data_IF_848417324870
#
_entry.id   IF_848417324870
#
_cell.length_a   1.000
_cell.length_b   1.000
_cell.length_c   1.000
_cell.angle_alpha   90.00
_cell.angle_beta   90.00
_cell.angle_gamma   90.00
#
_symmetry.space_group_name_H-M   'P 1'
#
loop_
_entity.id
_entity.type
_entity.pdbx_description
1 polymer ?
2 branched ?
3 non-polymer ?
4 non-polymer ?
5 water ?
#
# COMPACT_ATOMS: atom_id res chain seq x y z
N UNK A 8 -23.97 10.06 -40.97
CA UNK A 8 -24.45 10.12 -39.59
C UNK A 8 -23.48 9.43 -38.64
N UNK A 9 -23.24 10.05 -37.47
CA UNK A 9 -22.44 9.44 -36.41
C UNK A 9 -23.08 8.10 -35.99
N UNK A 10 -24.42 8.05 -36.02
CA UNK A 10 -25.15 6.84 -35.70
C UNK A 10 -25.19 6.55 -34.20
N UNK A 11 -24.66 7.47 -33.38
CA UNK A 11 -24.69 7.30 -31.93
C UNK A 11 -24.11 5.94 -31.53
N UNK A 12 -24.89 5.18 -30.75
CA UNK A 12 -24.51 3.87 -30.22
C UNK A 12 -24.94 3.76 -28.76
N UNK A 13 -24.58 2.65 -28.12
CA UNK A 13 -24.72 2.52 -26.66
C UNK A 13 -23.88 3.58 -25.96
N UNK A 14 -22.71 3.84 -26.53
CA UNK A 14 -21.83 4.91 -26.07
C UNK A 14 -22.62 6.16 -25.69
N UNK A 15 -23.66 6.45 -26.46
CA UNK A 15 -24.51 7.59 -26.18
C UNK A 15 -24.98 7.52 -24.74
N UNK A 16 -25.56 6.38 -24.39
CA UNK A 16 -26.08 6.13 -23.04
C UNK A 16 -25.03 6.41 -21.97
N UNK A 17 -23.99 5.58 -21.94
CA UNK A 17 -22.95 5.72 -20.94
C UNK A 17 -22.60 7.18 -20.72
N UNK A 18 -22.28 7.89 -21.80
CA UNK A 18 -21.91 9.29 -21.68
C UNK A 18 -23.03 10.15 -21.13
N UNK A 19 -24.27 9.72 -21.32
CA UNK A 19 -25.37 10.42 -20.69
C UNK A 19 -25.25 10.11 -19.21
N UNK A 20 -24.36 9.20 -18.86
CA UNK A 20 -23.93 9.12 -17.49
C UNK A 20 -22.89 10.21 -17.33
N UNK A 21 -23.35 11.47 -17.12
CA UNK A 21 -22.45 12.61 -16.88
C UNK A 21 -22.55 13.77 -17.88
N UNK A 22 -22.90 13.37 -19.09
CA UNK A 22 -22.89 14.25 -20.25
C UNK A 22 -24.29 14.66 -20.75
N UNK A 23 -24.37 15.90 -21.23
CA UNK A 23 -25.62 16.36 -21.81
C UNK A 23 -25.97 15.49 -23.00
N UNK A 24 -27.19 15.62 -23.49
CA UNK A 24 -27.58 14.98 -24.74
C UNK A 24 -27.27 15.95 -25.87
N UNK A 25 -27.14 17.22 -25.53
CA UNK A 25 -26.63 18.21 -26.46
C UNK A 25 -25.11 18.18 -26.41
N UNK A 26 -24.55 18.24 -25.20
CA UNK A 26 -23.09 18.19 -25.06
C UNK A 26 -22.55 16.91 -25.71
N UNK A 27 -23.38 15.86 -25.76
CA UNK A 27 -22.99 14.59 -26.37
C UNK A 27 -23.12 14.62 -27.87
N UNK A 28 -24.11 15.36 -28.35
CA UNK A 28 -24.46 15.31 -29.77
C UNK A 28 -23.80 16.43 -30.54
N UNK A 29 -23.13 17.33 -29.82
CA UNK A 29 -22.31 18.35 -30.47
C UNK A 29 -20.92 17.77 -30.72
N UNK A 30 -20.36 17.09 -29.71
CA UNK A 30 -19.07 16.43 -29.82
C UNK A 30 -19.10 15.36 -30.91
N UNK A 31 -20.12 14.52 -30.90
CA UNK A 31 -20.28 13.53 -31.95
C UNK A 31 -19.90 14.06 -33.33
N UNK A 32 -20.54 15.15 -33.76
CA UNK A 32 -20.35 15.74 -35.10
C UNK A 32 -18.95 16.28 -35.31
N UNK A 33 -18.50 17.17 -34.44
CA UNK A 33 -17.15 17.72 -34.56
C UNK A 33 -16.12 16.62 -34.78
N UNK A 34 -16.30 15.47 -34.17
CA UNK A 34 -15.34 14.39 -34.39
C UNK A 34 -15.55 13.79 -35.80
N UNK A 35 -16.80 13.67 -36.22
CA UNK A 35 -17.10 13.00 -37.50
C UNK A 35 -16.83 13.85 -38.74
N UNK A 36 -16.69 15.17 -38.51
CA UNK A 36 -16.42 16.17 -39.54
C UNK A 36 -16.10 17.43 -38.74
N UNK A 37 -15.53 18.47 -39.32
CA UNK A 37 -15.23 19.63 -38.46
C UNK A 37 -15.62 21.02 -38.93
N UNK A 38 -16.85 21.43 -38.60
CA UNK A 38 -17.44 22.65 -39.12
C UNK A 38 -17.62 23.74 -38.06
N UNK A 39 -18.49 24.70 -38.38
CA UNK A 39 -18.89 25.76 -37.47
C UNK A 39 -20.36 26.07 -37.70
N UNK A 40 -21.15 25.97 -36.65
CA UNK A 40 -22.56 26.29 -36.74
C UNK A 40 -23.31 25.40 -37.72
N UNK A 41 -22.59 24.53 -38.43
CA UNK A 41 -23.22 23.43 -39.14
C UNK A 41 -23.71 22.52 -38.04
N UNK A 42 -22.91 22.44 -36.98
CA UNK A 42 -23.32 21.80 -35.75
C UNK A 42 -24.72 22.32 -35.45
N UNK A 43 -24.85 23.64 -35.42
CA UNK A 43 -26.11 24.31 -35.12
C UNK A 43 -27.27 23.83 -35.97
N UNK A 44 -26.95 23.28 -37.14
CA UNK A 44 -27.98 22.73 -38.02
C UNK A 44 -28.57 21.45 -37.45
N UNK A 45 -27.78 20.35 -37.41
CA UNK A 45 -28.18 19.11 -36.75
C UNK A 45 -27.72 19.00 -35.29
N UNK A 46 -28.58 19.28 -34.31
CA UNK A 46 -30.00 19.53 -34.58
C UNK A 46 -30.65 20.71 -33.83
N UNK A 47 -30.00 21.22 -32.79
CA UNK A 47 -30.54 22.39 -32.11
C UNK A 47 -29.75 23.67 -32.39
N UNK A 48 -30.49 24.77 -32.49
CA UNK A 48 -29.89 26.05 -32.83
C UNK A 48 -29.03 26.67 -31.73
N UNK A 49 -29.39 26.44 -30.47
CA UNK A 49 -28.61 27.04 -29.37
C UNK A 49 -27.18 26.47 -29.30
N UNK A 50 -26.22 27.39 -29.10
CA UNK A 50 -24.80 27.04 -29.00
C UNK A 50 -24.31 27.01 -27.56
N UNK A 51 -25.23 26.88 -26.61
CA UNK A 51 -24.87 26.81 -25.21
C UNK A 51 -24.00 25.59 -24.96
N UNK A 52 -24.33 24.51 -25.67
CA UNK A 52 -23.60 23.27 -25.58
C UNK A 52 -22.12 23.47 -25.90
N UNK A 53 -21.83 24.36 -26.85
CA UNK A 53 -20.45 24.66 -27.20
C UNK A 53 -19.73 25.39 -26.08
N UNK A 54 -20.44 26.33 -25.45
CA UNK A 54 -19.87 27.07 -24.33
C UNK A 54 -19.58 26.07 -23.22
N UNK A 55 -20.41 25.03 -23.14
CA UNK A 55 -20.18 23.91 -22.23
C UNK A 55 -18.84 23.26 -22.54
N UNK A 56 -18.82 22.47 -23.61
CA UNK A 56 -17.64 21.72 -24.01
C UNK A 56 -16.35 22.52 -23.90
N UNK A 57 -16.38 23.81 -24.23
CA UNK A 57 -15.18 24.64 -24.16
C UNK A 57 -14.53 24.62 -22.77
N UNK A 58 -15.35 24.57 -21.73
CA UNK A 58 -14.82 24.60 -20.36
C UNK A 58 -14.30 23.24 -19.95
N UNK A 59 -14.98 22.20 -20.42
CA UNK A 59 -14.53 20.84 -20.23
C UNK A 59 -13.17 20.59 -20.89
N UNK A 60 -12.80 21.44 -21.83
CA UNK A 60 -11.57 21.28 -22.59
C UNK A 60 -11.73 20.35 -23.78
N UNK A 61 -12.97 20.00 -24.10
CA UNK A 61 -13.28 19.09 -25.20
C UNK A 61 -13.40 19.73 -26.58
N UNK A 62 -13.21 21.05 -26.65
CA UNK A 62 -13.34 21.80 -27.89
C UNK A 62 -12.64 23.15 -27.73
N UNK A 63 -11.93 23.61 -28.76
CA UNK A 63 -11.57 25.03 -28.81
C UNK A 63 -12.20 25.66 -30.01
N UNK A 64 -12.29 26.98 -29.97
CA UNK A 64 -12.81 27.73 -31.10
C UNK A 64 -11.69 28.54 -31.70
N UNK A 65 -11.69 28.63 -33.02
CA UNK A 65 -10.58 29.24 -33.75
C UNK A 65 -11.04 30.49 -34.49
N UNK A 66 -10.17 31.50 -34.52
CA UNK A 66 -10.43 32.77 -35.20
C UNK A 66 -11.42 32.57 -36.35
N UNK A 67 -12.42 33.44 -36.43
CA UNK A 67 -13.50 33.23 -37.36
C UNK A 67 -14.13 34.44 -38.02
N UNK A 68 -14.72 34.18 -39.18
CA UNK A 68 -15.53 35.13 -39.93
C UNK A 68 -16.11 34.33 -41.09
N UNK A 69 -17.01 33.38 -40.77
CA UNK A 69 -17.60 33.19 -39.45
C UNK A 69 -16.66 32.51 -38.47
N UNK A 70 -17.04 32.46 -37.20
CA UNK A 70 -16.26 31.76 -36.17
C UNK A 70 -16.44 30.25 -36.34
N UNK A 71 -15.36 29.49 -36.17
CA UNK A 71 -15.43 28.03 -36.30
C UNK A 71 -14.87 27.25 -35.10
N UNK A 72 -15.44 26.06 -34.87
CA UNK A 72 -15.14 25.27 -33.68
C UNK A 72 -14.60 23.88 -34.03
N UNK A 73 -13.65 23.39 -33.23
CA UNK A 73 -13.02 22.09 -33.47
C UNK A 73 -12.82 21.27 -32.20
N UNK A 74 -12.99 19.96 -32.33
CA UNK A 74 -12.94 19.05 -31.19
C UNK A 74 -11.58 18.39 -30.99
N UNK A 75 -11.11 18.29 -29.76
CA UNK A 75 -9.92 17.50 -29.49
C UNK A 75 -10.27 16.03 -29.60
N UNK A 76 -9.27 15.19 -29.84
CA UNK A 76 -9.54 13.78 -30.04
C UNK A 76 -9.93 13.13 -28.74
N UNK A 77 -10.70 12.04 -28.81
CA UNK A 77 -10.94 11.22 -27.64
C UNK A 77 -9.72 11.15 -26.74
N UNK A 78 -8.57 10.81 -27.31
CA UNK A 78 -7.35 10.65 -26.51
C UNK A 78 -7.01 11.88 -25.68
N UNK A 79 -6.85 13.02 -26.33
CA UNK A 79 -6.55 14.27 -25.64
C UNK A 79 -7.75 14.71 -24.82
N UNK A 80 -8.94 14.57 -25.39
CA UNK A 80 -10.18 14.95 -24.72
C UNK A 80 -10.33 14.33 -23.35
N UNK A 81 -10.05 13.04 -23.25
CA UNK A 81 -10.15 12.36 -21.98
C UNK A 81 -8.88 12.51 -21.18
N UNK A 82 -7.73 12.57 -21.84
CA UNK A 82 -6.52 12.82 -21.08
C UNK A 82 -6.77 14.00 -20.14
N UNK A 83 -7.62 14.92 -20.57
CA UNK A 83 -7.87 16.13 -19.80
C UNK A 83 -8.86 15.84 -18.70
N UNK A 84 -9.80 14.97 -19.03
CA UNK A 84 -10.85 14.55 -18.12
C UNK A 84 -10.26 13.68 -17.00
N UNK A 85 -9.36 12.77 -17.36
CA UNK A 85 -8.63 12.00 -16.38
C UNK A 85 -7.83 12.91 -15.47
N UNK A 86 -7.13 13.88 -16.05
CA UNK A 86 -6.28 14.78 -15.28
C UNK A 86 -7.12 15.54 -14.25
N UNK A 87 -8.41 15.66 -14.54
CA UNK A 87 -9.33 16.33 -13.65
C UNK A 87 -9.60 15.44 -12.45
N UNK A 88 -9.90 14.17 -12.72
CA UNK A 88 -10.09 13.19 -11.65
C UNK A 88 -8.92 13.18 -10.68
N UNK A 89 -7.70 13.07 -11.18
CA UNK A 89 -6.53 13.13 -10.31
C UNK A 89 -6.77 14.16 -9.22
N UNK A 90 -7.23 15.35 -9.61
CA UNK A 90 -7.37 16.44 -8.68
C UNK A 90 -8.49 16.22 -7.67
N UNK A 91 -9.65 15.77 -8.13
CA UNK A 91 -10.72 15.43 -7.20
C UNK A 91 -10.21 14.41 -6.19
N UNK A 92 -9.57 13.35 -6.71
CA UNK A 92 -9.02 12.27 -5.90
C UNK A 92 -8.00 12.75 -4.88
N UNK A 93 -6.93 13.38 -5.34
CA UNK A 93 -5.91 13.89 -4.42
C UNK A 93 -6.49 14.86 -3.39
N UNK A 94 -7.17 15.91 -3.86
CA UNK A 94 -7.81 16.88 -2.96
C UNK A 94 -8.71 16.16 -1.99
N UNK A 95 -9.35 15.11 -2.49
CA UNK A 95 -10.25 14.31 -1.69
C UNK A 95 -9.48 13.48 -0.68
N UNK A 96 -8.34 12.96 -1.10
CA UNK A 96 -7.48 12.24 -0.19
C UNK A 96 -6.98 13.19 0.90
N UNK A 97 -6.50 14.35 0.48
CA UNK A 97 -5.92 15.33 1.41
C UNK A 97 -6.85 15.74 2.56
N UNK A 98 -8.10 16.02 2.25
CA UNK A 98 -9.05 16.39 3.28
C UNK A 98 -9.28 15.23 4.22
N UNK A 99 -9.43 14.04 3.64
CA UNK A 99 -9.65 12.84 4.43
C UNK A 99 -8.65 12.79 5.58
N UNK A 100 -7.37 12.94 5.26
CA UNK A 100 -6.31 12.92 6.26
C UNK A 100 -6.53 13.87 7.42
N UNK A 101 -7.24 14.97 7.17
CA UNK A 101 -7.44 16.00 8.18
C UNK A 101 -8.70 15.84 9.03
N UNK A 102 -9.47 14.78 8.78
CA UNK A 102 -10.77 14.68 9.44
C UNK A 102 -11.35 13.26 9.57
N UNK A 103 -10.61 12.26 9.10
CA UNK A 103 -11.09 10.87 9.18
C UNK A 103 -10.96 10.30 10.60
N UNK A 104 -12.08 9.80 11.13
CA UNK A 104 -12.09 9.20 12.47
C UNK A 104 -11.30 7.89 12.49
N UNK A 105 -10.95 7.44 13.69
CA UNK A 105 -10.00 6.33 13.83
C UNK A 105 -10.60 4.96 14.14
N UNK A 106 -11.58 4.92 15.04
CA UNK A 106 -12.21 3.65 15.39
C UNK A 106 -13.22 3.25 14.32
N UNK A 107 -12.86 2.27 13.48
CA UNK A 107 -13.72 1.90 12.36
C UNK A 107 -14.04 0.41 12.29
N UNK A 108 -15.30 0.07 12.04
CA UNK A 108 -15.64 -1.31 11.78
C UNK A 108 -14.60 -1.88 10.82
N UNK A 109 -14.21 -3.13 11.03
CA UNK A 109 -13.36 -3.88 10.10
C UNK A 109 -14.15 -4.22 8.85
N UNK A 110 -13.48 -4.28 7.71
CA UNK A 110 -14.14 -4.66 6.48
C UNK A 110 -13.18 -5.38 5.56
N UNK A 111 -13.60 -5.54 4.31
CA UNK A 111 -12.79 -6.24 3.33
C UNK A 111 -13.19 -5.79 1.94
N UNK A 112 -12.23 -5.28 1.20
CA UNK A 112 -12.47 -4.80 -0.14
C UNK A 112 -11.84 -5.71 -1.18
N UNK A 113 -12.68 -6.36 -1.99
CA UNK A 113 -12.20 -7.25 -3.04
C UNK A 113 -11.69 -6.43 -4.22
N UNK A 114 -10.73 -6.96 -4.96
CA UNK A 114 -10.19 -6.21 -6.10
C UNK A 114 -10.52 -6.88 -7.41
N UNK A 115 -10.76 -6.08 -8.44
CA UNK A 115 -11.29 -6.58 -9.71
C UNK A 115 -10.25 -7.16 -10.65
N UNK A 116 -8.97 -7.07 -10.30
CA UNK A 116 -7.90 -7.44 -11.24
C UNK A 116 -6.52 -7.19 -10.66
N UNK A 117 -5.51 -7.74 -11.32
CA UNK A 117 -4.15 -7.64 -10.83
C UNK A 117 -3.66 -6.22 -10.64
N UNK A 118 -3.89 -5.38 -11.64
CA UNK A 118 -3.50 -3.98 -11.55
C UNK A 118 -4.09 -3.33 -10.30
N UNK A 119 -5.42 -3.36 -10.21
CA UNK A 119 -6.14 -2.73 -9.11
C UNK A 119 -5.62 -3.23 -7.78
N UNK A 120 -5.26 -4.51 -7.73
CA UNK A 120 -4.70 -5.09 -6.53
C UNK A 120 -3.37 -4.40 -6.22
N UNK A 121 -2.48 -4.43 -7.20
CA UNK A 121 -1.21 -3.74 -7.03
C UNK A 121 -1.46 -2.31 -6.58
N UNK A 122 -2.53 -1.70 -7.08
CA UNK A 122 -2.88 -0.37 -6.61
C UNK A 122 -3.18 -0.38 -5.11
N UNK A 123 -3.90 -1.39 -4.64
CA UNK A 123 -4.24 -1.49 -3.22
C UNK A 123 -3.02 -1.79 -2.37
N UNK A 124 -2.11 -2.58 -2.93
CA UNK A 124 -0.85 -2.90 -2.29
C UNK A 124 -0.01 -1.65 -2.06
N UNK A 125 0.21 -0.90 -3.13
CA UNK A 125 0.94 0.35 -3.04
C UNK A 125 0.31 1.28 -2.04
N UNK A 126 -0.99 1.49 -2.17
CA UNK A 126 -1.67 2.39 -1.24
C UNK A 126 -1.33 2.01 0.20
N UNK A 127 -1.31 0.71 0.48
CA UNK A 127 -1.04 0.23 1.81
C UNK A 127 0.40 0.58 2.19
N UNK A 128 1.35 0.22 1.34
CA UNK A 128 2.75 0.50 1.63
C UNK A 128 2.95 1.98 1.92
N UNK A 129 2.35 2.82 1.10
CA UNK A 129 2.45 4.25 1.32
C UNK A 129 2.21 4.60 2.79
N UNK A 130 1.18 4.00 3.39
CA UNK A 130 0.82 4.33 4.78
C UNK A 130 1.75 3.72 5.84
N UNK A 131 2.64 2.84 5.41
CA UNK A 131 3.49 2.15 6.36
C UNK A 131 4.23 3.12 7.27
N UNK A 132 4.16 2.93 8.58
CA UNK A 132 4.91 3.75 9.51
C UNK A 132 6.00 2.97 10.22
N UNK A 133 5.84 1.66 10.26
CA UNK A 133 6.79 0.82 11.02
C UNK A 133 7.49 -0.27 10.23
N UNK A 134 6.75 -1.31 9.84
CA UNK A 134 7.31 -2.43 9.08
C UNK A 134 6.30 -2.85 8.06
N UNK A 135 6.76 -3.39 6.94
CA UNK A 135 5.88 -4.15 6.04
C UNK A 135 6.51 -5.49 5.69
N UNK A 136 5.74 -6.57 5.91
CA UNK A 136 6.17 -7.92 5.48
C UNK A 136 5.53 -8.16 4.12
N UNK A 137 6.34 -8.54 3.14
CA UNK A 137 5.86 -8.83 1.80
C UNK A 137 6.29 -10.21 1.35
N UNK A 138 5.38 -11.18 1.44
CA UNK A 138 5.61 -12.50 0.89
C UNK A 138 5.30 -12.45 -0.59
N UNK A 139 6.25 -12.82 -1.43
CA UNK A 139 6.02 -12.78 -2.86
C UNK A 139 6.76 -13.81 -3.66
N UNK A 140 6.11 -14.29 -4.72
CA UNK A 140 6.68 -15.07 -5.81
C UNK A 140 7.63 -14.19 -6.59
N UNK A 141 8.82 -14.70 -6.88
CA UNK A 141 9.78 -13.96 -7.67
C UNK A 141 9.18 -13.17 -8.83
N UNK A 142 8.14 -13.73 -9.44
CA UNK A 142 7.55 -13.13 -10.64
C UNK A 142 7.12 -11.70 -10.44
N UNK A 143 6.63 -11.38 -9.24
CA UNK A 143 6.06 -10.06 -8.99
C UNK A 143 7.09 -8.99 -8.60
N UNK A 144 8.28 -9.43 -8.20
CA UNK A 144 9.24 -8.54 -7.59
C UNK A 144 9.51 -7.29 -8.41
N UNK A 145 9.69 -7.48 -9.71
CA UNK A 145 10.02 -6.34 -10.56
C UNK A 145 8.91 -5.29 -10.54
N UNK A 146 7.73 -5.69 -10.12
CA UNK A 146 6.58 -4.80 -10.18
C UNK A 146 6.52 -3.97 -8.92
N UNK A 147 7.20 -4.45 -7.88
CA UNK A 147 7.15 -3.81 -6.56
C UNK A 147 8.51 -3.23 -6.17
N UNK A 148 9.49 -3.40 -7.04
CA UNK A 148 10.86 -2.96 -6.77
C UNK A 148 10.94 -1.50 -6.35
N UNK A 149 10.28 -0.62 -7.08
CA UNK A 149 10.36 0.81 -6.74
C UNK A 149 9.66 1.09 -5.40
N UNK A 150 8.44 0.56 -5.26
CA UNK A 150 7.63 0.75 -4.06
C UNK A 150 8.36 0.24 -2.82
N UNK A 151 9.05 -0.88 -2.97
CA UNK A 151 9.86 -1.38 -1.88
C UNK A 151 10.84 -0.32 -1.45
N UNK A 152 11.56 0.22 -2.43
CA UNK A 152 12.59 1.23 -2.16
C UNK A 152 11.99 2.48 -1.55
N UNK A 153 11.09 3.12 -2.30
CA UNK A 153 10.39 4.28 -1.78
C UNK A 153 10.04 4.06 -0.32
N UNK A 154 9.35 2.96 -0.02
CA UNK A 154 9.00 2.66 1.36
C UNK A 154 10.22 2.66 2.27
N UNK A 155 11.23 1.88 1.89
CA UNK A 155 12.44 1.77 2.71
C UNK A 155 13.00 3.13 3.11
N UNK A 156 12.82 4.10 2.22
CA UNK A 156 13.39 5.43 2.40
C UNK A 156 12.70 6.23 3.50
N UNK A 157 11.39 6.04 3.68
CA UNK A 157 10.69 6.74 4.76
C UNK A 157 11.15 6.20 6.10
N UNK A 158 12.16 5.35 6.07
CA UNK A 158 12.79 4.86 7.29
C UNK A 158 12.04 3.67 7.84
N UNK A 159 11.11 3.21 7.02
CA UNK A 159 10.29 2.08 7.35
C UNK A 159 11.04 0.80 7.08
N UNK A 160 10.93 -0.15 8.01
CA UNK A 160 11.54 -1.45 7.87
C UNK A 160 10.74 -2.30 6.94
N UNK A 161 11.44 -3.10 6.16
CA UNK A 161 10.78 -3.97 5.20
C UNK A 161 11.30 -5.39 5.22
N UNK A 162 10.42 -6.28 5.64
CA UNK A 162 10.75 -7.67 5.79
C UNK A 162 10.24 -8.43 4.57
N UNK A 163 11.14 -8.80 3.66
CA UNK A 163 10.73 -9.49 2.44
C UNK A 163 10.88 -11.01 2.52
N UNK A 164 9.92 -11.69 1.89
CA UNK A 164 9.89 -13.15 1.75
C UNK A 164 9.78 -13.48 0.27
N UNK A 165 10.89 -13.93 -0.31
CA UNK A 165 10.93 -14.22 -1.73
C UNK A 165 11.53 -15.62 -1.98
N UNK A 166 11.31 -16.18 -3.17
CA UNK A 166 11.82 -17.52 -3.50
C UNK A 166 13.14 -17.49 -4.29
N UNK A 167 13.17 -16.72 -5.37
CA UNK A 167 14.40 -16.55 -6.12
C UNK A 167 14.98 -15.17 -5.80
N UNK A 168 16.03 -15.14 -5.00
CA UNK A 168 16.61 -13.87 -4.56
C UNK A 168 17.17 -13.02 -5.70
N UNK A 169 16.61 -11.83 -5.92
CA UNK A 169 17.03 -11.02 -7.05
C UNK A 169 18.33 -10.25 -6.79
N UNK A 170 18.69 -9.36 -7.72
CA UNK A 170 19.86 -8.51 -7.58
C UNK A 170 19.55 -7.35 -6.65
N UNK A 171 20.16 -7.37 -5.47
CA UNK A 171 19.83 -6.40 -4.42
C UNK A 171 20.83 -5.26 -4.31
N UNK A 172 21.47 -4.90 -5.42
CA UNK A 172 22.45 -3.82 -5.41
C UNK A 172 21.77 -2.47 -5.17
N UNK A 173 20.68 -2.22 -5.88
CA UNK A 173 19.94 -0.97 -5.73
C UNK A 173 19.73 -0.62 -4.27
N UNK A 174 19.79 -1.63 -3.40
CA UNK A 174 19.34 -1.50 -2.01
C UNK A 174 20.42 -1.28 -0.96
N UNK A 175 21.66 -1.00 -1.36
CA UNK A 175 22.75 -1.12 -0.39
C UNK A 175 22.68 -0.14 0.78
N UNK A 176 22.01 0.99 0.60
CA UNK A 176 21.93 1.95 1.68
C UNK A 176 20.53 2.41 1.97
N UNK A 177 19.58 1.87 1.21
CA UNK A 177 18.23 2.42 1.15
C UNK A 177 17.47 2.46 2.47
N UNK A 178 17.69 1.49 3.34
CA UNK A 178 17.02 1.51 4.63
C UNK A 178 17.30 0.34 5.56
N UNK A 179 16.28 -0.06 6.30
CA UNK A 179 16.33 -1.34 7.01
C UNK A 179 15.58 -2.41 6.25
N UNK A 180 16.33 -3.28 5.59
CA UNK A 180 15.82 -4.27 4.65
C UNK A 180 16.25 -5.65 5.12
N UNK A 181 15.29 -6.53 5.38
CA UNK A 181 15.61 -7.95 5.60
C UNK A 181 15.04 -8.81 4.50
N UNK A 182 15.84 -9.73 3.97
CA UNK A 182 15.36 -10.64 2.93
C UNK A 182 15.44 -12.12 3.33
N UNK A 183 14.30 -12.81 3.25
CA UNK A 183 14.30 -14.24 3.52
C UNK A 183 13.81 -15.02 2.34
N UNK A 184 14.42 -16.19 2.15
CA UNK A 184 14.11 -17.09 1.05
C UNK A 184 13.20 -18.22 1.51
N UNK A 185 12.27 -18.58 0.64
CA UNK A 185 11.40 -19.72 0.90
C UNK A 185 11.11 -20.52 -0.34
N UNK A 186 11.10 -21.85 -0.19
CA UNK A 186 10.92 -22.81 -1.30
C UNK A 186 10.12 -22.29 -2.47
N UNK A 187 8.85 -21.99 -2.22
CA UNK A 187 8.01 -21.41 -3.26
C UNK A 187 6.78 -20.76 -2.65
N UNK A 188 6.46 -19.59 -3.19
CA UNK A 188 5.26 -18.86 -2.80
C UNK A 188 4.40 -18.67 -4.05
N UNK A 189 3.09 -18.76 -3.88
CA UNK A 189 2.19 -18.77 -5.04
C UNK A 189 1.60 -17.41 -5.32
N UNK A 190 1.10 -16.77 -4.27
CA UNK A 190 0.49 -15.46 -4.38
C UNK A 190 1.22 -14.48 -3.49
N UNK A 191 0.92 -13.19 -3.67
CA UNK A 191 1.52 -12.13 -2.87
C UNK A 191 0.68 -11.79 -1.65
N UNK A 192 1.27 -11.95 -0.47
CA UNK A 192 0.66 -11.48 0.75
C UNK A 192 1.42 -10.24 1.18
N UNK A 193 0.71 -9.25 1.70
CA UNK A 193 1.31 -8.00 2.12
C UNK A 193 0.65 -7.53 3.39
N UNK A 194 1.44 -7.39 4.45
CA UNK A 194 0.91 -6.94 5.73
C UNK A 194 1.66 -5.72 6.24
N UNK A 195 0.92 -4.67 6.59
CA UNK A 195 1.55 -3.42 6.97
C UNK A 195 1.17 -2.93 8.38
N UNK A 196 2.16 -2.93 9.26
CA UNK A 196 2.01 -2.42 10.62
C UNK A 196 1.03 -3.23 11.46
N UNK A 197 0.82 -4.49 11.10
CA UNK A 197 -0.11 -5.36 11.80
C UNK A 197 -1.54 -4.86 11.83
N UNK A 198 -1.88 -4.02 10.85
CA UNK A 198 -3.12 -3.25 10.85
C UNK A 198 -4.08 -3.72 9.78
N UNK A 199 -3.54 -4.24 8.69
CA UNK A 199 -4.31 -4.56 7.49
C UNK A 199 -3.53 -5.46 6.55
N UNK A 200 -4.24 -6.21 5.73
CA UNK A 200 -3.57 -7.16 4.86
C UNK A 200 -4.02 -6.91 3.45
N UNK A 201 -3.12 -7.10 2.49
CA UNK A 201 -3.49 -7.01 1.09
C UNK A 201 -2.87 -8.16 0.34
N UNK A 202 -3.66 -8.77 -0.53
CA UNK A 202 -3.31 -10.03 -1.20
C UNK A 202 -3.51 -10.00 -2.70
N UNK A 203 -2.58 -10.61 -3.44
CA UNK A 203 -2.72 -10.72 -4.89
C UNK A 203 -2.37 -12.11 -5.42
N UNK A 204 -3.27 -12.66 -6.25
CA UNK A 204 -3.17 -14.04 -6.75
C UNK A 204 -2.38 -14.16 -8.06
N UNK A 205 -1.67 -15.28 -8.23
CA UNK A 205 -0.57 -15.38 -9.22
C UNK A 205 -0.87 -15.08 -10.70
N UNK A 206 -0.06 -14.17 -11.26
CA UNK A 206 -0.11 -13.81 -12.67
C UNK A 206 -1.42 -13.11 -13.08
N UNK A 207 -1.98 -13.54 -14.20
CA UNK A 207 -3.28 -13.07 -14.64
C UNK A 207 -4.35 -13.61 -13.70
N UNK A 208 -5.48 -12.92 -13.59
CA UNK A 208 -6.60 -13.50 -12.87
C UNK A 208 -6.82 -14.88 -13.49
N UNK A 209 -6.49 -15.92 -12.74
CA UNK A 209 -6.55 -17.30 -13.25
C UNK A 209 -7.97 -17.88 -13.23
N UNK A 210 -8.84 -17.36 -14.10
CA UNK A 210 -10.22 -17.85 -14.23
C UNK A 210 -11.01 -17.70 -12.92
N UNK A 211 -11.45 -18.83 -12.37
CA UNK A 211 -12.18 -18.84 -11.10
C UNK A 211 -11.32 -19.36 -9.95
N UNK A 212 -10.39 -18.51 -9.50
CA UNK A 212 -9.53 -18.80 -8.36
C UNK A 212 -9.74 -17.79 -7.25
N UNK A 213 -9.00 -17.95 -6.14
CA UNK A 213 -9.19 -17.07 -4.98
C UNK A 213 -9.16 -15.59 -5.38
N UNK A 214 -9.92 -14.75 -4.66
CA UNK A 214 -10.02 -13.34 -5.03
C UNK A 214 -8.86 -12.55 -4.45
N UNK A 215 -8.47 -11.46 -5.10
CA UNK A 215 -7.47 -10.55 -4.54
C UNK A 215 -8.19 -9.50 -3.72
N UNK A 216 -7.66 -9.20 -2.54
CA UNK A 216 -8.39 -8.32 -1.62
C UNK A 216 -7.50 -7.60 -0.62
N UNK A 217 -8.04 -6.53 -0.04
CA UNK A 217 -7.45 -5.91 1.13
C UNK A 217 -8.40 -6.22 2.26
N UNK A 218 -7.93 -6.20 3.49
CA UNK A 218 -8.84 -6.40 4.61
C UNK A 218 -8.24 -6.00 5.96
N UNK A 219 -9.12 -5.60 6.88
CA UNK A 219 -8.70 -5.16 8.19
C UNK A 219 -9.32 -6.01 9.28
N UNK A 220 -10.14 -6.99 8.90
CA UNK A 220 -10.75 -7.93 9.83
C UNK A 220 -9.69 -8.60 10.68
N UNK A 221 -9.83 -8.51 12.01
CA UNK A 221 -8.84 -9.24 12.80
C UNK A 221 -8.63 -10.69 12.36
N UNK A 222 -9.70 -11.43 12.09
CA UNK A 222 -9.55 -12.84 11.75
C UNK A 222 -8.53 -13.08 10.62
N UNK A 223 -8.54 -12.21 9.61
CA UNK A 223 -7.68 -12.41 8.46
C UNK A 223 -6.27 -11.97 8.77
N UNK A 224 -6.15 -10.97 9.64
CA UNK A 224 -4.83 -10.55 10.09
C UNK A 224 -4.25 -11.69 10.91
N UNK A 225 -4.98 -12.13 11.92
CA UNK A 225 -4.54 -13.28 12.71
C UNK A 225 -4.20 -14.50 11.83
N UNK A 226 -5.17 -14.89 11.02
CA UNK A 226 -4.90 -15.89 10.01
C UNK A 226 -3.50 -15.65 9.40
N UNK A 227 -3.37 -14.52 8.70
CA UNK A 227 -2.19 -14.25 7.86
C UNK A 227 -0.90 -14.06 8.66
N UNK A 228 -1.01 -13.47 9.85
CA UNK A 228 0.14 -13.30 10.70
C UNK A 228 0.67 -14.67 11.00
N UNK A 229 -0.26 -15.56 11.34
CA UNK A 229 0.07 -16.95 11.66
C UNK A 229 0.66 -17.68 10.47
N UNK A 230 0.06 -17.48 9.30
CA UNK A 230 0.62 -18.01 8.07
C UNK A 230 2.09 -17.63 7.90
N UNK A 231 2.37 -16.32 8.06
CA UNK A 231 3.72 -15.77 7.88
C UNK A 231 4.74 -16.42 8.83
N UNK A 232 4.36 -16.56 10.10
CA UNK A 232 5.19 -17.24 11.07
C UNK A 232 5.56 -18.66 10.59
N UNK A 233 4.62 -19.32 9.91
CA UNK A 233 4.93 -20.66 9.39
C UNK A 233 6.00 -20.57 8.32
N UNK A 234 5.77 -19.73 7.30
CA UNK A 234 6.79 -19.50 6.27
C UNK A 234 8.12 -19.02 6.86
N UNK A 235 8.07 -18.26 7.94
CA UNK A 235 9.25 -17.83 8.69
C UNK A 235 10.07 -19.00 9.24
N UNK A 236 9.39 -20.08 9.64
CA UNK A 236 10.03 -21.18 10.35
C UNK A 236 10.88 -22.00 9.41
N UNK A 237 10.55 -21.94 8.13
CA UNK A 237 11.20 -22.80 7.16
C UNK A 237 12.10 -21.96 6.29
N UNK A 238 11.82 -20.67 6.25
CA UNK A 238 12.56 -19.71 5.43
C UNK A 238 13.97 -19.49 5.92
N UNK A 239 14.84 -19.12 5.00
CA UNK A 239 16.22 -18.82 5.38
C UNK A 239 16.61 -17.34 5.11
N UNK A 240 17.38 -16.75 6.03
CA UNK A 240 17.70 -15.33 6.03
C UNK A 240 18.87 -14.99 5.10
N UNK A 241 18.57 -14.46 3.93
CA UNK A 241 19.61 -14.31 2.93
C UNK A 241 20.29 -12.95 2.90
N UNK A 242 19.54 -11.88 3.17
CA UNK A 242 20.14 -10.55 3.16
C UNK A 242 19.67 -9.72 4.35
N UNK A 243 20.60 -8.98 4.96
CA UNK A 243 20.30 -8.09 6.07
C UNK A 243 20.98 -6.73 5.92
N UNK A 244 20.18 -5.67 5.80
CA UNK A 244 20.72 -4.33 5.54
C UNK A 244 20.19 -3.31 6.57
N UNK A 245 21.01 -3.00 7.56
CA UNK A 245 20.62 -2.00 8.54
C UNK A 245 21.10 -0.62 8.12
N UNK A 246 20.33 0.05 7.28
CA UNK A 246 20.72 1.38 6.84
C UNK A 246 20.31 2.50 7.79
N UNK A 247 20.07 2.15 9.04
CA UNK A 247 19.48 3.06 10.04
C UNK A 247 19.56 2.42 11.43
N UNK A 248 20.77 2.21 11.93
CA UNK A 248 21.07 1.47 13.16
C UNK A 248 20.50 2.10 14.43
N UNK A 249 19.98 3.32 14.32
CA UNK A 249 19.50 4.05 15.48
C UNK A 249 17.97 4.15 15.48
N UNK A 250 17.38 3.57 14.44
CA UNK A 250 15.93 3.51 14.32
C UNK A 250 15.57 2.29 13.47
N UNK A 251 15.60 1.12 14.11
CA UNK A 251 15.12 -0.12 13.48
C UNK A 251 13.72 -0.49 13.97
N UNK A 252 12.78 -0.53 13.04
CA UNK A 252 11.38 -0.68 13.41
C UNK A 252 10.79 -2.04 13.01
N UNK A 253 9.91 -2.55 13.85
CA UNK A 253 9.19 -3.77 13.55
C UNK A 253 7.76 -3.62 14.02
N UNK A 254 6.84 -4.27 13.31
CA UNK A 254 5.52 -4.49 13.87
C UNK A 254 5.35 -5.95 14.25
N UNK A 255 6.19 -6.78 13.67
CA UNK A 255 6.13 -8.20 13.94
C UNK A 255 7.22 -8.63 14.93
N UNK A 256 6.81 -8.86 16.18
CA UNK A 256 7.76 -9.22 17.23
C UNK A 256 8.63 -10.42 16.92
N UNK A 257 8.14 -11.36 16.13
CA UNK A 257 9.00 -12.50 15.80
C UNK A 257 10.16 -12.04 14.94
N UNK A 258 9.91 -11.08 14.05
CA UNK A 258 10.98 -10.42 13.30
C UNK A 258 11.89 -9.61 14.23
N UNK A 259 11.28 -8.85 15.14
CA UNK A 259 12.02 -8.20 16.21
C UNK A 259 13.02 -9.20 16.74
N UNK A 260 12.49 -10.22 17.39
CA UNK A 260 13.30 -11.20 18.09
C UNK A 260 14.31 -11.91 17.21
N UNK A 261 13.99 -12.14 15.94
CA UNK A 261 14.96 -12.79 15.10
C UNK A 261 16.19 -11.93 15.12
N UNK A 262 16.01 -10.66 14.73
CA UNK A 262 17.06 -9.66 14.79
C UNK A 262 17.79 -9.61 16.15
N UNK A 263 17.07 -9.36 17.24
CA UNK A 263 17.79 -9.32 18.50
C UNK A 263 18.70 -10.52 18.64
N UNK A 264 18.20 -11.69 18.25
CA UNK A 264 18.92 -12.95 18.38
C UNK A 264 20.28 -12.86 17.72
N UNK A 265 20.30 -12.32 16.52
CA UNK A 265 21.55 -12.24 15.77
C UNK A 265 22.60 -11.28 16.31
N UNK A 266 22.19 -10.34 17.17
CA UNK A 266 23.08 -9.25 17.60
C UNK A 266 23.30 -9.13 19.09
N UNK A 267 22.25 -9.30 19.87
CA UNK A 267 22.33 -9.05 21.28
C UNK A 267 23.67 -9.50 21.85
N UNK A 268 24.29 -10.46 21.19
CA UNK A 268 25.48 -11.10 21.72
C UNK A 268 26.71 -10.23 21.51
N UNK A 269 26.86 -9.68 20.30
CA UNK A 269 28.02 -8.87 19.95
C UNK A 269 27.81 -7.35 20.10
N UNK A 270 26.75 -6.95 20.81
CA UNK A 270 26.50 -5.53 21.08
C UNK A 270 25.20 -5.24 21.82
N UNK A 271 25.17 -4.16 22.60
CA UNK A 271 23.95 -3.76 23.32
C UNK A 271 22.84 -3.29 22.39
N UNK A 272 21.60 -3.43 22.84
CA UNK A 272 20.46 -2.94 22.08
C UNK A 272 19.47 -2.22 22.99
N UNK A 273 18.93 -1.11 22.48
CA UNK A 273 18.02 -0.29 23.23
C UNK A 273 16.66 -0.30 22.57
N UNK A 274 15.61 -0.10 23.35
CA UNK A 274 14.31 -0.19 22.72
C UNK A 274 13.36 0.88 23.18
N UNK A 275 12.47 1.22 22.27
CA UNK A 275 11.31 1.99 22.65
C UNK A 275 10.12 1.27 22.06
N UNK A 276 9.13 1.00 22.91
CA UNK A 276 8.00 0.17 22.57
C UNK A 276 6.74 0.88 22.97
N UNK A 277 5.75 0.86 22.11
CA UNK A 277 4.43 1.25 22.57
C UNK A 277 3.62 -0.04 22.58
N UNK A 278 2.87 -0.26 23.63
CA UNK A 278 2.04 -1.44 23.67
C UNK A 278 1.03 -1.49 24.79
N UNK A 279 0.09 -2.43 24.68
CA UNK A 279 -0.95 -2.63 25.69
C UNK A 279 -0.35 -3.35 26.88
N UNK A 280 -0.68 -2.86 28.06
CA UNK A 280 -0.25 -3.48 29.30
C UNK A 280 -1.27 -4.55 29.62
N UNK A 281 -0.87 -5.82 29.48
CA UNK A 281 -1.84 -6.91 29.57
C UNK A 281 -2.55 -6.96 30.92
N UNK A 282 -1.87 -6.49 31.96
CA UNK A 282 -2.42 -6.49 33.30
C UNK A 282 -3.54 -5.44 33.41
N UNK A 283 -3.34 -4.29 32.76
CA UNK A 283 -4.23 -3.13 32.93
C UNK A 283 -5.01 -2.75 31.70
N UNK A 284 -4.53 -3.13 30.53
CA UNK A 284 -5.21 -2.81 29.29
C UNK A 284 -4.73 -1.47 28.77
N UNK A 285 -4.21 -0.65 29.66
CA UNK A 285 -3.71 0.68 29.32
C UNK A 285 -2.55 0.68 28.28
N UNK A 286 -2.59 1.64 27.35
CA UNK A 286 -1.45 1.85 26.45
C UNK A 286 -0.29 2.52 27.15
N UNK A 287 0.92 2.18 26.77
CA UNK A 287 2.08 2.76 27.44
C UNK A 287 3.27 2.80 26.52
N UNK A 288 4.13 3.79 26.73
CA UNK A 288 5.38 3.78 25.99
C UNK A 288 6.53 3.52 26.91
N UNK A 289 7.33 2.54 26.52
CA UNK A 289 8.33 1.98 27.40
C UNK A 289 9.64 2.11 26.71
N UNK A 290 10.69 2.29 27.50
CA UNK A 290 12.02 2.29 26.92
C UNK A 290 12.90 1.55 27.87
N UNK A 291 13.90 0.87 27.32
CA UNK A 291 14.90 0.22 28.15
C UNK A 291 15.97 -0.46 27.34
N UNK A 292 16.80 -1.21 28.04
CA UNK A 292 17.73 -2.11 27.38
C UNK A 292 17.07 -3.50 27.19
N UNK A 293 17.36 -4.10 26.03
CA UNK A 293 17.04 -5.47 25.74
C UNK A 293 18.10 -6.35 26.36
N UNK A 294 17.73 -7.08 27.42
CA UNK A 294 18.65 -7.95 28.14
C UNK A 294 18.35 -9.43 27.90
N UNK A 295 17.33 -9.71 27.10
CA UNK A 295 17.05 -11.06 26.66
C UNK A 295 15.79 -11.22 25.82
N UNK A 296 15.67 -12.38 25.18
CA UNK A 296 14.45 -12.76 24.49
C UNK A 296 14.17 -14.21 24.74
N UNK A 297 12.94 -14.62 24.42
CA UNK A 297 12.63 -16.03 24.17
C UNK A 297 11.94 -16.17 22.81
N UNK A 298 12.45 -17.09 22.00
CA UNK A 298 11.88 -17.41 20.71
C UNK A 298 11.75 -18.91 20.70
N UNK A 299 10.64 -19.41 21.22
CA UNK A 299 10.31 -20.83 21.30
C UNK A 299 9.21 -21.12 20.29
N UNK A 300 9.57 -21.75 19.18
CA UNK A 300 8.62 -22.02 18.07
C UNK A 300 7.50 -23.02 18.33
N UNK A 301 7.83 -24.14 18.98
CA UNK A 301 6.82 -25.14 19.33
C UNK A 301 5.91 -24.61 20.43
N UNK A 302 6.52 -23.94 21.40
CA UNK A 302 5.78 -23.44 22.56
C UNK A 302 4.85 -22.32 22.08
N UNK A 303 5.12 -21.83 20.87
CA UNK A 303 4.37 -20.72 20.30
C UNK A 303 4.59 -19.38 21.05
N UNK A 304 5.80 -19.17 21.56
CA UNK A 304 6.11 -17.92 22.26
C UNK A 304 7.28 -17.15 21.64
N UNK A 305 7.10 -15.88 21.35
CA UNK A 305 8.27 -15.06 21.02
C UNK A 305 8.16 -13.69 21.64
N UNK A 306 9.16 -13.32 22.41
CA UNK A 306 9.10 -12.03 23.07
C UNK A 306 10.48 -11.41 23.38
N UNK A 307 10.49 -10.15 23.80
CA UNK A 307 11.70 -9.52 24.35
C UNK A 307 11.66 -9.22 25.86
N UNK A 308 12.83 -9.39 26.50
CA UNK A 308 12.98 -9.02 27.89
C UNK A 308 13.69 -7.64 27.98
N UNK A 309 12.90 -6.65 28.39
CA UNK A 309 13.31 -5.25 28.39
C UNK A 309 13.64 -4.81 29.80
N UNK A 310 14.84 -4.27 29.95
CA UNK A 310 15.26 -3.70 31.21
C UNK A 310 14.80 -2.24 31.24
N UNK A 311 13.62 -1.97 31.79
CA UNK A 311 13.18 -0.60 31.95
C UNK A 311 13.81 0.01 33.17
N UNK A 312 13.70 1.35 33.22
CA UNK A 312 13.85 2.17 34.42
C UNK A 312 13.65 1.40 35.72
N UNK A 313 12.69 0.49 35.75
CA UNK A 313 12.37 -0.22 36.99
C UNK A 313 12.02 -1.70 36.81
N UNK A 314 12.97 -2.44 36.27
CA UNK A 314 12.88 -3.88 36.28
C UNK A 314 12.63 -4.48 34.92
N UNK A 315 12.83 -5.79 34.82
CA UNK A 315 12.62 -6.44 33.53
C UNK A 315 11.13 -6.67 33.31
N UNK A 316 10.77 -6.73 32.04
CA UNK A 316 9.41 -6.96 31.60
C UNK A 316 9.52 -7.76 30.30
N UNK A 317 8.42 -8.38 29.93
CA UNK A 317 8.45 -9.11 28.69
C UNK A 317 7.46 -8.47 27.76
N UNK A 318 7.90 -8.31 26.54
CA UNK A 318 7.04 -7.69 25.56
C UNK A 318 6.86 -8.70 24.47
N UNK A 319 5.62 -9.07 24.20
CA UNK A 319 5.38 -9.95 23.09
C UNK A 319 4.55 -9.25 22.06
N UNK A 320 4.52 -9.81 20.86
CA UNK A 320 3.86 -9.19 19.73
C UNK A 320 2.35 -9.23 19.69
N UNK A 321 1.84 -9.21 18.47
CA UNK A 321 0.42 -9.14 18.21
C UNK A 321 -0.29 -10.29 18.92
N UNK A 322 -1.36 -9.94 19.64
CA UNK A 322 -2.21 -10.97 20.25
C UNK A 322 -1.58 -11.67 21.45
N UNK A 323 -0.46 -11.17 21.94
CA UNK A 323 0.16 -11.77 23.12
C UNK A 323 -0.79 -11.78 24.32
N UNK A 324 -0.63 -12.81 25.16
CA UNK A 324 -1.43 -13.02 26.35
C UNK A 324 -0.62 -13.33 27.62
N UNK A 325 0.59 -13.87 27.46
CA UNK A 325 1.34 -14.33 28.64
C UNK A 325 2.46 -13.40 29.07
N UNK A 326 2.91 -12.53 28.18
CA UNK A 326 3.90 -11.54 28.59
C UNK A 326 3.22 -10.37 29.33
N UNK A 327 4.03 -9.41 29.80
CA UNK A 327 3.49 -8.19 30.43
C UNK A 327 2.88 -7.22 29.42
N UNK A 328 3.45 -7.16 28.23
CA UNK A 328 3.00 -6.23 27.22
C UNK A 328 2.75 -6.92 25.90
N UNK A 329 1.67 -6.54 25.23
CA UNK A 329 1.46 -6.83 23.81
C UNK A 329 1.87 -5.61 22.96
N UNK A 330 2.79 -5.81 22.02
CA UNK A 330 3.20 -4.72 21.15
C UNK A 330 3.35 -5.02 19.66
N UNK A 331 2.89 -4.08 18.85
CA UNK A 331 3.15 -4.12 17.42
C UNK A 331 3.92 -2.90 16.96
N UNK A 332 4.41 -2.12 17.92
CA UNK A 332 5.13 -0.87 17.61
C UNK A 332 6.49 -0.85 18.30
N UNK A 333 7.53 -1.20 17.55
CA UNK A 333 8.85 -1.47 18.16
C UNK A 333 10.02 -0.78 17.46
N UNK A 334 10.89 -0.21 18.28
CA UNK A 334 12.04 0.50 17.78
C UNK A 334 13.23 0.09 18.58
N UNK A 335 14.20 -0.48 17.88
CA UNK A 335 15.52 -0.72 18.45
C UNK A 335 16.51 0.37 18.01
N UNK A 336 17.39 0.76 18.93
CA UNK A 336 18.51 1.61 18.62
C UNK A 336 19.73 0.81 19.00
N UNK A 337 20.65 0.64 18.05
CA UNK A 337 21.79 -0.25 18.22
C UNK A 337 23.01 0.30 18.90
N UNK A 338 23.42 -0.37 19.97
CA UNK A 338 24.66 -0.06 20.65
C UNK A 338 25.82 -0.08 19.69
N UNK A 339 27.03 0.14 20.20
CA UNK A 339 28.16 0.38 19.32
C UNK A 339 28.94 -0.89 18.95
N UNK A 340 29.60 -0.84 17.78
CA UNK A 340 30.19 -2.01 17.13
C UNK A 340 31.00 -2.93 18.04
N UNK A 341 31.88 -2.32 18.83
CA UNK A 341 32.78 -3.07 19.70
C UNK A 341 32.10 -3.55 20.97
N UNK A 342 32.78 -4.45 21.70
CA UNK A 342 32.30 -4.92 22.99
C UNK A 342 33.25 -5.97 23.57
#
# INVERSE_FOLDING_TARGET
MEIPPEISHALSEIGFTKYEILTYWTLLVYGPSTAKEISTKSGIPYNRVYDTISSLKLRGFVTEIEGTPKVYAAYSPRIAFFRFKKELEDIMKKLEIELNNVKKEEQRPAIWRSRSFDEAIEMFRESLYSAKNEVIVVTPSEFFETIREDLIKTLERGVTVSLYIDKIPDLSEFKGKGNFFVRQFYKLNHLIGMTDGKEVVTIQNATFDSIGPPSFKSTYPEIIFSQYSLIIEIFKESTLEKEIIGNPKDIRFFAMFHAVDFVKNHLKNRNIYAEITGKNLESGRLETLTGRVVGYTLSLREAVNNIHLETENGVVKVGGMFAVIEDYESTEIKFIMGVDLQ
#
